data_IF_481023465761
#
_entry.id   IF_481023465761
#
_cell.length_a   1.000
_cell.length_b   1.000
_cell.length_c   1.000
_cell.angle_alpha   90.00
_cell.angle_beta   90.00
_cell.angle_gamma   90.00
#
_symmetry.space_group_name_H-M   'P 1'
#
loop_
_entity.id
_entity.type
_entity.pdbx_description
1 polymer ?
#
# COMPACT_ATOMS: atom_id res chain seq x y z
N UNK A 1 -2.21 -12.03 -10.37
CA UNK A 1 -2.90 -11.69 -9.41
C UNK A 1 -3.89 -11.49 -8.97
N UNK A 2 -4.22 -11.33 -7.40
CA UNK A 2 -5.37 -11.17 -7.05
C UNK A 2 -6.02 -9.44 -6.90
N UNK A 3 -6.95 -9.12 -7.47
CA UNK A 3 -7.52 -7.60 -7.09
C UNK A 3 -8.59 -7.61 -6.49
N UNK A 4 -8.37 -7.31 -5.54
CA UNK A 4 -9.10 -7.05 -3.79
C UNK A 4 -9.83 -5.87 -3.96
N UNK A 5 -11.71 -5.89 -3.96
CA UNK A 5 -12.30 -4.59 -3.68
C UNK A 5 -12.92 -5.28 -1.84
N UNK A 6 -12.41 -5.51 -1.28
CA UNK A 6 -13.21 -5.31 0.03
C UNK A 6 -13.36 -4.57 0.41
N UNK A 7 -14.84 -4.13 0.83
CA UNK A 7 -15.07 -3.04 1.22
C UNK A 7 -15.24 -3.38 3.00
N UNK A 8 -14.60 -2.13 4.01
CA UNK A 8 -14.56 -2.22 5.53
C UNK A 8 -15.89 -1.59 5.68
N UNK A 9 -16.99 -0.95 5.35
CA UNK A 9 -18.18 -0.35 6.44
C UNK A 9 -19.78 -0.62 5.39
N UNK A 10 -19.58 -1.13 4.47
CA UNK A 10 -21.02 -1.36 3.82
C UNK A 10 -21.18 -3.14 3.66
N UNK A 11 -22.67 -3.23 4.62
CA UNK A 11 -23.59 -5.05 4.37
C UNK A 11 -23.02 -5.36 2.77
N UNK A 12 -22.91 -6.14 2.58
CA UNK A 12 -23.21 -7.24 1.33
C UNK A 12 -24.74 -7.19 0.55
N UNK A 13 -25.48 -6.71 1.31
CA UNK A 13 -27.14 -6.98 1.11
C UNK A 13 -27.24 -5.40 0.38
N UNK A 14 -26.32 -4.31 0.78
CA UNK A 14 -26.84 -2.80 0.31
C UNK A 14 -26.18 -2.98 -0.69
N UNK A 15 -25.41 -3.80 -1.67
CA UNK A 15 -24.16 -3.28 -2.64
C UNK A 15 -24.98 -3.44 -3.68
N UNK A 16 -25.36 -2.95 -4.50
CA UNK A 16 -26.34 -2.91 -5.35
C UNK A 16 -25.09 -3.17 -6.65
N UNK A 17 -23.70 -2.72 -7.15
CA UNK A 17 -23.08 -2.85 -7.95
C UNK A 17 -21.55 -2.54 -7.78
N UNK A 18 -20.72 -4.09 -8.30
CA UNK A 18 -18.80 -3.53 -8.37
C UNK A 18 -18.43 -3.37 -9.67
N UNK A 19 -17.70 -2.62 -9.93
CA UNK A 19 -17.04 -2.48 -11.10
C UNK A 19 -15.26 -2.32 -11.11
N UNK A 20 -14.71 -2.96 -11.82
CA UNK A 20 -13.44 -3.00 -12.05
C UNK A 20 -13.05 -2.53 -12.96
N UNK A 21 -11.85 -1.33 -13.15
CA UNK A 21 -11.58 -0.70 -14.27
C UNK A 21 -10.04 -0.42 -14.24
N UNK A 22 -9.43 -1.11 -15.19
CA UNK A 22 -8.19 -0.78 -16.00
C UNK A 22 -7.84 0.34 -16.58
N UNK A 23 -6.95 1.49 -16.01
CA UNK A 23 -7.01 2.74 -15.95
C UNK A 23 -8.46 3.50 -16.06
N UNK A 24 -9.56 3.03 -17.44
CA UNK A 24 -10.45 3.93 -17.93
C UNK A 24 -11.73 2.93 -18.22
N UNK A 25 -11.16 1.62 -18.19
CA UNK A 25 -11.76 0.84 -19.30
C UNK A 25 -12.12 -0.02 -18.16
N UNK A 26 -13.45 -0.59 -18.36
CA UNK A 26 -14.13 -1.13 -17.79
C UNK A 26 -13.79 -2.66 -17.87
N UNK A 27 -13.51 -3.33 -17.07
CA UNK A 27 -13.24 -5.03 -17.28
C UNK A 27 -13.76 -6.27 -16.32
N UNK A 28 -14.54 -5.38 -15.40
CA UNK A 28 -15.01 -6.17 -14.94
C UNK A 28 -16.67 -5.40 -14.29
N UNK A 29 -17.80 -6.40 -14.06
CA UNK A 29 -18.99 -5.81 -13.33
C UNK A 29 -19.66 -6.71 -12.93
N UNK A 30 -20.10 -6.61 -11.46
CA UNK A 30 -21.14 -7.46 -10.75
C UNK A 30 -22.12 -6.68 -10.47
N UNK A 31 -23.73 -6.94 -10.58
CA UNK A 31 -24.43 -6.68 -10.14
C UNK A 31 -25.49 -7.53 -9.59
N UNK A 32 -26.02 -6.83 -8.36
CA UNK A 32 -27.13 -7.69 -7.71
C UNK A 32 -28.32 -7.66 -7.77
N UNK A 33 -29.07 -6.78 -8.64
CA UNK A 33 -30.35 -6.20 -8.10
C UNK A 33 -30.82 -6.10 -9.73
N UNK A 34 -30.65 -6.72 -10.76
CA UNK A 34 -31.28 -6.67 -12.18
C UNK A 34 -31.24 -8.10 -12.70
N UNK A 35 -32.80 -8.83 -13.11
CA UNK A 35 -33.30 -9.64 -13.75
C UNK A 35 -32.71 -10.19 -15.10
N UNK A 36 -32.71 -8.75 -15.79
CA UNK A 36 -32.04 -8.63 -16.79
C UNK A 36 -30.74 -8.81 -16.73
N UNK A 37 -30.13 -8.72 -16.40
CA UNK A 37 -27.99 -8.69 -16.74
C UNK A 37 -27.84 -9.58 -15.81
N UNK A 38 -26.84 -10.40 -16.51
CA UNK A 38 -26.03 -11.66 -15.78
C UNK A 38 -25.77 -10.75 -14.66
N UNK A 39 -25.86 -11.62 -13.37
CA UNK A 39 -25.05 -11.16 -12.17
C UNK A 39 -23.81 -10.96 -12.14
N UNK A 40 -22.75 -11.15 -13.11
CA UNK A 40 -21.67 -10.70 -13.52
C UNK A 40 -21.34 -10.74 -15.12
N UNK A 41 -20.73 -10.03 -15.27
CA UNK A 41 -20.14 -9.71 -16.76
C UNK A 41 -18.37 -9.34 -17.13
N UNK A 42 -17.92 -10.01 -17.87
CA UNK A 42 -16.50 -9.69 -17.89
C UNK A 42 -16.19 -8.85 -19.50
N UNK A 43 -15.34 -8.02 -19.79
CA UNK A 43 -14.80 -7.43 -20.95
C UNK A 43 -13.35 -7.45 -21.22
N UNK A 44 -12.93 -8.00 -22.64
CA UNK A 44 -12.11 -8.35 -23.27
C UNK A 44 -11.24 -6.88 -22.61
N UNK A 45 -10.34 -7.03 -21.89
CA UNK A 45 -9.30 -5.42 -21.50
C UNK A 45 -8.09 -6.24 -22.35
N UNK A 46 -7.11 -5.48 -22.82
CA UNK A 46 -6.04 -5.55 -23.60
C UNK A 46 -4.90 -6.44 -22.05
N UNK A 47 -4.10 -6.62 -22.25
CA UNK A 47 -3.45 -7.37 -21.41
C UNK A 47 -3.11 -8.03 -20.33
N UNK A 48 -5.09 -8.22 -19.84
CA UNK A 48 -5.52 -9.08 -19.03
C UNK A 48 -5.93 -9.52 -19.58
N UNK A 49 -6.00 -11.25 -18.16
CA UNK A 49 -7.08 -12.34 -18.41
C UNK A 49 -7.60 -12.38 -16.96
N UNK A 50 -8.77 -12.62 -16.75
CA UNK A 50 -9.29 -12.91 -15.56
C UNK A 50 -9.81 -14.38 -15.69
N UNK A 51 -9.54 -15.05 -14.24
CA UNK A 51 -9.64 -16.02 -13.96
C UNK A 51 -11.07 -16.63 -13.27
N UNK A 52 -12.18 -16.94 -14.47
CA UNK A 52 -13.43 -16.52 -13.39
C UNK A 52 -14.03 -18.15 -12.63
N UNK A 53 -12.83 -18.90 -12.74
CA UNK A 53 -13.35 -19.73 -11.60
C UNK A 53 -12.77 -19.37 -10.44
N UNK A 54 -12.02 -18.90 -10.53
CA UNK A 54 -11.00 -18.56 -8.87
C UNK A 54 -12.01 -16.94 -8.31
N UNK A 55 -12.19 -15.92 -9.65
CA UNK A 55 -12.75 -14.96 -9.26
C UNK A 55 -14.06 -14.70 -8.54
N UNK A 56 -14.52 -14.02 -7.49
CA UNK A 56 -15.82 -13.67 -6.99
C UNK A 56 -16.05 -12.66 -6.33
N UNK A 57 -17.26 -12.23 -7.00
CA UNK A 57 -18.01 -10.61 -6.51
C UNK A 57 -16.92 -9.28 -6.48
N UNK A 58 -16.22 -9.19 -5.87
CA UNK A 58 -15.52 -8.15 -5.78
C UNK A 58 -13.83 -8.42 -5.63
N UNK A 59 -13.40 -10.03 -6.04
CA UNK A 59 -12.25 -9.66 -6.26
C UNK A 59 -12.03 -10.85 -7.16
N UNK A 60 -10.90 -10.18 -8.34
CA UNK A 60 -10.72 -10.86 -9.75
C UNK A 60 -9.09 -11.26 -9.23
N UNK A 61 -9.25 -12.81 -9.85
CA UNK A 61 -7.73 -13.24 -9.95
C UNK A 61 -7.81 -13.15 -11.16
N UNK A 62 -6.32 -12.53 -12.07
CA UNK A 62 -5.75 -11.87 -12.96
C UNK A 62 -4.73 -13.27 -13.26
N UNK A 63 -4.68 -14.16 -14.15
CA UNK A 63 -4.55 -15.23 -14.25
C UNK A 63 -3.24 -15.40 -15.37
N UNK A 64 -2.90 -14.42 -16.66
CA UNK A 64 -1.58 -14.23 -17.47
C UNK A 64 -1.88 -12.32 -17.47
N UNK A 65 -1.01 -12.12 -16.96
CA UNK A 65 -0.17 -10.32 -17.05
C UNK A 65 0.45 -10.38 -18.16
N UNK A 66 0.20 -10.23 -19.48
CA UNK A 66 1.50 -9.40 -19.94
C UNK A 66 2.26 -8.32 -19.25
N UNK A 67 3.43 -7.92 -20.29
CA UNK A 67 3.92 -6.69 -19.81
C UNK A 67 2.92 -5.39 -20.21
N UNK A 68 1.82 -5.52 -20.08
CA UNK A 68 -0.01 -4.48 -20.00
C UNK A 68 -0.53 -4.44 -18.89
N UNK A 69 0.17 -4.74 -17.67
CA UNK A 69 -0.43 -4.74 -16.63
C UNK A 69 -0.42 -3.63 -15.89
N UNK A 70 1.11 -2.90 -16.68
CA UNK A 70 1.10 -1.46 -15.90
C UNK A 70 -0.06 -0.88 -16.47
N UNK A 71 -1.21 -0.42 -14.59
CA UNK A 71 -2.37 0.27 -14.76
C UNK A 71 -2.31 0.81 -13.64
N UNK A 72 -3.54 1.74 -14.15
CA UNK A 72 -4.32 2.21 -12.38
C UNK A 72 -5.33 1.05 -12.60
N UNK A 73 -5.65 0.33 -11.79
CA UNK A 73 -6.45 -0.35 -11.52
C UNK A 73 -7.60 0.37 -10.17
N UNK A 74 -9.15 0.35 -10.99
CA UNK A 74 -10.07 0.95 -9.85
C UNK A 74 -10.97 0.62 -9.63
N UNK A 75 -11.10 -0.07 -8.50
CA UNK A 75 -12.42 -0.56 -8.19
C UNK A 75 -13.64 0.63 -7.69
N UNK A 76 -14.82 0.36 -8.33
CA UNK A 76 -15.53 1.70 -8.09
C UNK A 76 -17.47 0.06 -7.91
N UNK A 77 -17.44 1.13 -6.15
CA UNK A 77 -18.89 -0.07 -5.45
C UNK A 77 -19.72 1.27 -5.73
N UNK A 78 -21.12 0.49 -6.04
CA UNK A 78 -22.19 1.38 -5.87
C UNK A 78 -23.18 0.71 -4.82
N UNK A 79 -23.40 0.98 -3.44
CA UNK A 79 -24.33 0.80 -2.67
C UNK A 79 -25.22 1.96 -2.25
N UNK A 80 -26.32 1.59 -1.92
CA UNK A 80 -27.95 2.16 -1.52
C UNK A 80 -27.94 0.95 -0.17
N UNK A 81 -28.38 2.60 0.86
CA UNK A 81 -29.07 2.19 2.15
C UNK A 81 -30.08 3.35 2.10
N UNK A 82 -31.03 3.21 3.10
CA UNK A 82 -32.05 3.53 3.36
C UNK A 82 -32.50 4.50 2.87
N UNK A 83 -31.46 5.64 2.59
CA UNK A 83 -32.25 6.86 2.17
C UNK A 83 -30.42 7.92 1.40
N UNK A 84 -29.68 7.03 1.00
CA UNK A 84 -28.29 7.51 0.10
C UNK A 84 -27.71 6.12 -0.85
N UNK A 85 -27.46 6.76 -2.25
CA UNK A 85 -26.27 6.06 -2.75
C UNK A 85 -24.54 6.62 -2.62
N UNK A 86 -24.40 5.35 -2.08
CA UNK A 86 -22.83 5.37 -1.82
C UNK A 86 -22.40 5.14 -2.73
N UNK A 87 -21.08 5.76 -3.37
CA UNK A 87 -19.94 5.53 -4.49
C UNK A 87 -18.31 5.58 -3.46
N UNK A 88 -17.89 4.29 -3.82
CA UNK A 88 -16.69 4.15 -3.11
C UNK A 88 -15.80 3.59 -3.93
N UNK A 89 -14.81 4.29 -4.11
CA UNK A 89 -13.17 4.08 -5.17
C UNK A 89 -12.55 3.37 -4.40
N UNK A 90 -12.07 2.42 -4.69
CA UNK A 90 -10.30 1.73 -3.90
C UNK A 90 -9.64 1.85 -5.20
N UNK A 91 -8.64 2.30 -5.44
CA UNK A 91 -7.23 2.27 -6.19
C UNK A 91 -6.01 1.36 -5.24
N UNK A 92 -5.38 0.67 -6.04
CA UNK A 92 -4.61 -0.46 -5.93
C UNK A 92 -3.51 0.53 -5.56
N UNK A 93 -2.95 0.26 -4.08
CA UNK A 93 -1.13 0.88 -3.75
C UNK A 93 -0.70 0.45 -3.01
N UNK A 94 0.80 0.82 -2.76
CA UNK A 94 1.35 0.18 -1.54
C UNK A 94 0.67 -0.36 -0.41
N UNK A 95 0.91 -1.59 0.23
CA UNK A 95 0.24 -1.27 1.78
C UNK A 95 1.52 -0.83 2.57
N UNK A 96 1.38 -0.43 3.97
CA UNK A 96 2.03 0.03 5.09
C UNK A 96 1.46 -0.29 6.21
N UNK A 97 2.71 -1.57 6.54
CA UNK A 97 2.33 -1.79 8.03
C UNK A 97 3.22 -1.82 9.16
N UNK A 98 2.92 -1.02 10.73
CA UNK A 98 3.44 -0.66 11.46
C UNK A 98 3.53 -1.85 12.44
N UNK A 99 4.86 -2.45 13.27
CA UNK A 99 5.05 -3.55 14.57
C UNK A 99 4.13 -2.94 15.52
N UNK A 100 3.99 -1.36 15.84
CA UNK A 100 3.40 -0.77 16.88
C UNK A 100 2.34 0.29 16.08
N UNK A 101 1.83 0.80 16.79
CA UNK A 101 1.10 1.96 16.84
C UNK A 101 1.23 3.44 17.38
N UNK A 102 1.97 3.00 18.74
CA UNK A 102 2.72 3.98 19.55
C UNK A 102 4.16 4.23 19.61
N UNK A 103 4.53 4.77 19.35
CA UNK A 103 5.95 5.10 19.77
C UNK A 103 6.77 6.35 20.54
N UNK A 104 7.57 6.22 21.43
CA UNK A 104 7.79 7.08 22.01
C UNK A 104 9.45 8.06 21.07
N UNK A 105 9.78 9.16 21.61
CA UNK A 105 10.62 9.95 20.50
C UNK A 105 12.05 9.11 20.71
N UNK A 106 12.84 8.21 21.39
CA UNK A 106 13.77 7.86 21.57
C UNK A 106 13.94 6.24 20.98
N UNK A 107 12.27 5.58 20.90
CA UNK A 107 12.16 4.33 20.57
C UNK A 107 12.37 4.18 18.48
N UNK A 108 12.49 3.28 18.22
CA UNK A 108 12.76 2.64 16.87
C UNK A 108 11.54 2.61 16.47
N UNK A 109 11.26 3.74 15.04
CA UNK A 109 9.83 3.37 14.35
C UNK A 109 10.30 1.89 13.28
N UNK A 110 9.57 1.16 13.71
CA UNK A 110 9.39 0.25 12.05
C UNK A 110 8.61 0.16 11.45
N UNK A 111 8.34 0.26 9.99
CA UNK A 111 7.53 -0.13 8.89
C UNK A 111 7.91 -0.63 8.07
N UNK A 112 6.76 -1.58 7.30
CA UNK A 112 6.97 -2.58 6.08
C UNK A 112 5.48 -1.63 5.10
N UNK A 113 6.59 -1.01 3.93
CA UNK A 113 5.68 -1.00 3.06
C UNK A 113 5.57 -2.07 2.22
N UNK A 114 5.35 -2.69 1.15
CA UNK A 114 4.72 -3.43 0.32
C UNK A 114 4.15 -3.37 -0.94
N UNK A 115 4.53 -3.61 -2.04
CA UNK A 115 4.00 -3.10 -3.50
C UNK A 115 2.98 -3.61 -3.94
N UNK A 116 2.10 -3.97 -4.40
CA UNK A 116 1.28 -4.63 -4.90
C UNK A 116 2.39 -5.75 -5.85
N UNK A 117 1.27 -6.69 -6.44
CA UNK A 117 2.10 -7.42 -7.39
C UNK A 117 2.25 -6.83 -8.89
N UNK A 118 3.42 -7.19 -9.39
CA UNK A 118 3.55 -6.49 -10.59
C UNK A 118 4.62 -7.12 -11.47
N UNK A 119 4.81 -6.76 -12.66
CA UNK A 119 5.62 -7.50 -13.91
C UNK A 119 5.98 -6.01 -14.44
N UNK A 120 7.31 -5.47 -14.43
CA UNK A 120 8.43 -6.28 -13.80
C UNK A 120 8.56 -5.67 -12.37
N UNK A 121 9.03 -6.12 -11.49
CA UNK A 121 9.29 -5.89 -10.03
C UNK A 121 8.99 -4.09 -9.80
N UNK A 122 8.02 -4.10 -8.96
CA UNK A 122 8.01 -2.33 -8.47
C UNK A 122 9.08 -1.94 -7.85
N UNK A 123 9.34 -0.93 -8.59
CA UNK A 123 10.47 0.06 -7.22
C UNK A 123 9.82 0.74 -5.95
N UNK A 124 10.42 0.59 -5.33
CA UNK A 124 9.94 1.10 -4.29
C UNK A 124 10.83 2.98 -3.76
N UNK A 125 10.13 3.51 -3.09
CA UNK A 125 10.93 5.30 -2.52
C UNK A 125 10.29 5.35 -1.23
N UNK A 126 10.69 5.69 -0.17
CA UNK A 126 9.92 6.20 0.64
C UNK A 126 10.18 7.68 1.29
N UNK A 127 9.36 8.17 1.88
CA UNK A 127 9.75 9.70 2.30
C UNK A 127 9.01 9.92 3.76
N UNK A 128 9.72 10.79 4.19
CA UNK A 128 9.30 10.90 5.56
C UNK A 128 9.04 12.62 5.46
N UNK A 129 7.92 13.11 5.79
CA UNK A 129 7.40 14.63 5.90
C UNK A 129 8.54 15.37 4.47
N UNK A 130 7.72 14.49 3.08
CA UNK A 130 8.55 15.23 1.85
C UNK A 130 10.04 14.55 1.59
N UNK A 131 10.73 14.47 3.02
CA UNK A 131 11.95 13.81 2.41
C UNK A 131 12.13 12.72 2.16
N UNK A 132 13.18 12.16 0.89
CA UNK A 132 13.72 11.23 0.67
C UNK A 132 14.15 10.16 1.84
N UNK A 133 14.02 9.12 2.58
CA UNK A 133 14.53 8.22 3.49
C UNK A 133 15.91 7.50 2.67
N UNK A 134 17.17 8.03 2.66
CA UNK A 134 18.45 6.66 2.55
C UNK A 134 18.82 6.23 3.88
N UNK A 135 18.96 5.26 3.23
CA UNK A 135 19.22 3.92 4.34
C UNK A 135 20.52 3.65 4.12
N UNK A 136 21.57 3.30 5.36
CA UNK A 136 22.67 2.34 4.98
C UNK A 136 22.03 0.82 4.06
N UNK A 137 22.92 0.52 3.47
CA UNK A 137 22.91 -1.00 2.97
C UNK A 137 23.45 -1.84 3.62
N UNK A 138 23.45 -2.71 4.79
CA UNK A 138 24.04 -3.30 5.04
C UNK A 138 25.04 -4.74 4.99
N UNK A 139 24.51 -4.42 3.25
CA UNK A 139 25.37 -5.64 2.20
C UNK A 139 26.80 -5.15 1.70
N UNK A 140 27.35 -4.05 2.02
CA UNK A 140 28.59 -3.64 1.19
C UNK A 140 29.13 -2.42 2.58
N UNK A 141 29.84 -3.48 4.23
CA UNK A 141 30.84 -2.97 4.42
C UNK A 141 32.09 -3.51 4.56
N UNK A 142 32.56 -2.93 2.82
CA UNK A 142 34.42 -3.74 2.80
C UNK A 142 34.77 -3.18 3.49
N UNK A 143 35.62 -3.69 4.49
CA UNK A 143 36.42 -3.67 5.55
C UNK A 143 37.82 -3.20 4.90
N UNK A 144 37.95 -1.88 5.07
CA UNK A 144 39.13 -0.86 5.24
C UNK A 144 38.58 0.59 4.89
N UNK A 145 38.58 0.84 6.78
CA UNK A 145 39.12 2.52 6.58
C UNK A 145 39.15 3.13 8.21
N UNK A 146 40.33 3.22 8.33
CA UNK A 146 41.36 3.95 9.61
C UNK A 146 39.99 4.82 10.92
N UNK A 147 40.31 4.24 11.96
CA UNK A 147 39.62 4.48 13.32
C UNK A 147 40.40 6.26 13.21
N UNK A 148 39.09 7.34 12.80
CA UNK A 148 39.13 8.39 12.97
C UNK A 148 37.74 9.27 13.57
N UNK A 149 38.15 9.55 14.91
CA UNK A 149 37.15 10.52 15.64
C UNK A 149 36.06 11.12 14.87
N UNK A 150 34.61 11.20 14.73
CA UNK A 150 33.71 12.60 14.62
C UNK A 150 32.67 12.03 15.05
N UNK A 151 31.55 12.54 16.25
CA UNK A 151 30.06 12.89 15.95
C UNK A 151 29.32 11.38 16.61
N UNK A 152 28.85 11.04 17.52
CA UNK A 152 28.14 10.38 18.04
C UNK A 152 25.89 10.76 17.61
N UNK A 153 25.91 11.30 16.91
CA UNK A 153 24.54 11.54 16.50
C UNK A 153 24.15 11.39 14.62
N UNK A 154 24.35 10.57 14.04
CA UNK A 154 24.19 10.15 13.02
C UNK A 154 22.80 8.89 13.43
N UNK A 155 21.68 9.31 13.59
CA UNK A 155 20.89 8.77 13.69
C UNK A 155 20.48 7.70 12.56
N UNK A 156 20.81 6.72 12.31
CA UNK A 156 21.13 5.65 11.46
C UNK A 156 19.57 5.24 10.78
N UNK A 157 18.97 5.81 9.71
CA UNK A 157 18.02 4.48 8.94
C UNK A 157 18.75 3.68 8.43
N UNK A 158 17.93 2.45 9.46
CA UNK A 158 18.13 1.26 8.77
C UNK A 158 16.85 0.82 7.29
N UNK A 159 17.20 0.54 5.86
CA UNK A 159 16.50 0.31 5.26
C UNK A 159 16.73 -1.54 4.86
N UNK A 160 15.94 -2.45 4.16
CA UNK A 160 16.02 -3.29 3.79
C UNK A 160 14.69 -3.85 2.86
N UNK A 161 15.13 -3.70 1.49
CA UNK A 161 14.29 -4.46 0.56
C UNK A 161 14.46 -5.95 0.23
N UNK A 162 13.17 -6.79 0.34
CA UNK A 162 13.07 -7.94 -0.04
C UNK A 162 12.20 -7.74 -1.57
N UNK A 163 12.06 -9.59 -1.90
CA UNK A 163 11.57 -9.46 -2.76
C UNK A 163 10.73 -11.17 -3.12
N UNK A 164 9.26 -10.55 -2.94
CA UNK A 164 8.64 -12.19 -3.29
C UNK A 164 8.26 -12.62 -4.88
N UNK A 165 8.53 -13.59 -5.35
CA UNK A 165 8.27 -14.14 -6.23
C UNK A 165 7.09 -14.95 -6.53
N UNK A 166 6.13 -14.61 -7.79
CA UNK A 166 5.24 -15.89 -7.29
C UNK A 166 4.91 -16.79 -8.63
N UNK A 167 4.14 -17.75 -8.63
CA UNK A 167 4.42 -18.89 -9.18
C UNK A 167 3.95 -18.31 -10.91
N UNK A 168 2.47 -17.39 -10.93
CA UNK A 168 2.79 -17.02 -12.01
C UNK A 168 3.65 -15.81 -12.68
N UNK A 169 4.98 -15.74 -12.50
CA UNK A 169 6.34 -14.68 -12.66
C UNK A 169 5.94 -13.57 -12.38
N UNK A 170 4.92 -13.31 -11.52
CA UNK A 170 4.89 -11.39 -11.11
C UNK A 170 5.30 -11.88 -9.87
N UNK A 171 6.05 -10.34 -9.38
CA UNK A 171 6.54 -9.96 -7.87
C UNK A 171 6.60 -8.86 -7.43
N UNK A 172 6.03 -8.77 -6.21
CA UNK A 172 6.08 -7.81 -5.18
C UNK A 172 7.50 -7.53 -4.54
N UNK A 173 7.60 -6.14 -4.34
CA UNK A 173 8.84 -5.99 -3.64
C UNK A 173 8.41 -5.01 -2.34
N UNK A 174 9.10 -5.38 -1.17
CA UNK A 174 8.87 -4.53 0.11
C UNK A 174 10.02 -4.56 0.63
N UNK A 175 9.68 -3.09 1.29
CA UNK A 175 10.93 -2.43 2.14
C UNK A 175 10.64 -1.90 3.81
N UNK A 176 11.01 -2.64 4.72
CA UNK A 176 11.78 -2.24 5.95
C UNK A 176 12.22 -1.28 5.96
N UNK A 177 11.81 -0.05 6.65
CA UNK A 177 12.27 1.35 7.18
C UNK A 177 12.22 1.03 8.51
N UNK A 178 13.09 1.62 9.00
CA UNK A 178 13.60 1.74 10.69
C UNK A 178 14.40 2.85 10.64
N UNK A 179 13.94 4.09 11.65
CA UNK A 179 13.95 4.90 12.08
C UNK A 179 14.03 5.08 13.74
N UNK A 180 14.53 6.71 13.91
CA UNK A 180 14.32 7.01 15.49
C UNK A 180 13.27 7.77 14.88
N UNK A 181 12.36 7.66 16.41
CA UNK A 181 11.02 8.37 16.91
C UNK A 181 11.74 9.97 16.92
N UNK A 182 12.38 10.23 17.21
CA UNK A 182 13.01 11.98 17.26
C UNK A 182 12.93 12.60 15.24
N UNK A 183 12.83 11.73 14.34
CA UNK A 183 12.82 12.11 13.52
C UNK A 183 10.95 12.37 12.94
N UNK A 184 10.12 12.16 13.96
CA UNK A 184 8.68 12.50 14.22
C UNK A 184 8.63 14.02 15.01
N UNK A 185 7.71 15.22 14.16
CA UNK A 185 7.66 16.50 14.54
C UNK A 185 7.10 16.82 15.13
N UNK A 186 6.71 17.28 16.67
CA UNK A 186 5.75 17.37 17.43
C UNK A 186 5.29 18.52 17.43
N UNK A 187 3.15 18.38 17.42
CA UNK A 187 2.49 19.53 17.46
C UNK A 187 2.13 19.64 15.43
N UNK A 188 2.49 18.50 14.98
CA UNK A 188 2.45 18.41 13.28
C UNK A 188 2.04 16.97 12.86
N UNK A 189 1.45 16.90 11.80
CA UNK A 189 1.05 15.50 11.70
C UNK A 189 2.46 15.53 10.47
N UNK A 190 3.38 13.66 11.06
CA UNK A 190 4.02 13.54 10.55
C UNK A 190 3.23 12.51 9.40
N UNK A 191 3.82 12.50 7.97
CA UNK A 191 3.20 11.64 6.66
C UNK A 191 5.07 10.89 6.00
N UNK A 192 4.48 9.32 6.40
CA UNK A 192 5.53 8.89 5.71
C UNK A 192 4.61 8.02 4.70
N UNK A 193 5.48 8.80 3.64
CA UNK A 193 4.86 8.37 2.10
C UNK A 193 5.99 7.25 1.56
N UNK A 194 5.19 6.33 1.12
CA UNK A 194 5.94 4.99 0.04
C UNK A 194 5.28 5.19 -1.16
N UNK A 195 6.10 5.10 -2.14
CA UNK A 195 5.32 5.37 -3.26
C UNK A 195 6.19 4.22 -4.17
N UNK A 196 5.21 2.88 -4.41
CA UNK A 196 5.91 1.89 -5.73
C UNK A 196 5.51 2.64 -7.35
N UNK A 197 6.46 2.37 -8.11
CA UNK A 197 6.69 2.64 -9.40
C UNK A 197 7.35 1.22 -10.09
N UNK A 198 6.35 1.26 -11.23
CA UNK A 198 6.80 0.45 -12.35
C UNK A 198 7.20 0.84 -13.72
N UNK A 199 8.42 0.70 -14.09
CA UNK A 199 9.23 1.58 -14.92
C UNK A 199 8.86 3.67 -14.51
N UNK A 200 9.04 3.43 -14.06
CA UNK A 200 8.95 4.91 -13.51
C UNK A 200 7.65 5.28 -13.69
N UNK A 201 6.71 5.28 -14.86
CA UNK A 201 5.44 5.90 -15.13
C UNK A 201 4.51 5.50 -14.39
N UNK A 202 4.30 4.40 -13.62
CA UNK A 202 3.19 4.02 -12.81
C UNK A 202 3.46 4.52 -11.35
N UNK A 203 3.34 5.34 -10.86
CA UNK A 203 3.30 5.75 -9.39
C UNK A 203 2.18 5.39 -8.78
N UNK A 204 2.37 4.87 -7.97
CA UNK A 204 1.51 4.78 -6.80
C UNK A 204 2.10 5.15 -5.03
N UNK A 205 0.97 5.66 -4.47
CA UNK A 205 1.34 6.06 -3.22
C UNK A 205 0.50 5.83 -2.33
N UNK A 206 1.25 5.39 -1.11
CA UNK A 206 0.32 5.68 0.16
C UNK A 206 0.99 6.13 1.29
N UNK A 207 0.22 6.66 2.44
CA UNK A 207 1.02 7.56 3.09
C UNK A 207 0.33 6.81 4.57
N UNK A 208 1.12 6.56 5.56
CA UNK A 208 1.31 6.12 7.18
C UNK A 208 1.34 7.70 7.74
N UNK A 209 -0.13 8.07 8.27
CA UNK A 209 0.34 9.41 9.00
C UNK A 209 0.47 8.97 11.14
N UNK A 210 0.84 9.95 11.56
CA UNK A 210 1.35 10.15 12.79
C UNK A 210 1.39 11.66 13.30
N UNK A 211 0.68 11.04 14.30
CA UNK A 211 0.08 12.55 15.63
C UNK A 211 0.68 12.30 16.38
N UNK A 212 1.30 13.50 16.90
CA UNK A 212 2.05 13.83 18.62
C UNK A 212 0.50 13.51 19.66
N UNK A 213 0.88 12.95 20.74
CA UNK A 213 0.38 12.94 21.61
C UNK A 213 0.76 13.12 22.94
N UNK A 214 0.22 13.93 24.27
CA UNK A 214 0.87 13.84 25.30
C UNK A 214 0.47 12.62 26.48
N UNK A 215 1.34 12.11 26.69
CA UNK A 215 1.18 11.02 27.91
C UNK A 215 0.73 11.48 28.87
N UNK A 216 -0.19 11.47 29.29
CA UNK A 216 -0.47 12.26 30.58
C UNK A 216 0.25 11.79 32.14
N UNK A 217 0.76 10.62 31.75
CA UNK A 217 1.80 10.10 33.06
C UNK A 217 2.90 10.80 33.23
N UNK A 218 3.44 10.83 31.92
CA UNK A 218 4.90 10.94 31.58
C UNK A 218 5.21 12.22 31.43
N UNK A 219 4.21 13.30 30.92
CA UNK A 219 4.55 14.49 30.13
C UNK A 219 5.38 14.43 28.97
N UNK A 220 5.25 13.19 28.33
CA UNK A 220 6.16 13.17 27.07
C UNK A 220 5.50 13.17 25.96
N UNK A 221 5.95 13.63 24.76
CA UNK A 221 5.69 13.34 23.33
C UNK A 221 5.93 12.06 23.04
N UNK A 222 4.62 11.82 22.52
CA UNK A 222 4.52 9.83 21.79
C UNK A 222 3.55 10.31 20.64
N UNK A 223 4.35 9.20 19.78
CA UNK A 223 3.58 9.59 18.49
C UNK A 223 2.29 8.16 18.13
N UNK A 224 1.31 8.62 17.53
CA UNK A 224 0.37 7.48 17.20
C UNK A 224 0.39 7.77 15.84
N UNK A 225 0.35 6.02 15.35
CA UNK A 225 -0.39 5.87 14.30
C UNK A 225 -1.61 5.98 13.67
N UNK A 226 -2.31 6.91 12.48
CA UNK A 226 -3.77 7.01 12.71
C UNK A 226 -4.44 6.11 11.92
N UNK A 227 -4.06 5.13 10.80
CA UNK A 227 -4.46 4.01 10.01
C UNK A 227 -4.06 2.99 10.41
N UNK A 228 -3.94 2.56 11.33
CA UNK A 228 -2.33 1.47 11.68
C UNK A 228 -2.97 -0.13 11.64
N UNK A 229 -2.47 -0.39 10.17
CA UNK A 229 -2.55 -2.05 9.79
C UNK A 229 -1.62 -2.88 10.45
N UNK A 230 -1.93 -3.55 11.30
CA UNK A 230 -1.11 -4.54 11.62
C UNK A 230 -0.71 -5.50 10.38
N UNK A 231 0.70 -6.19 10.56
CA UNK A 231 1.49 -6.73 9.79
C UNK A 231 1.44 -7.97 9.91
#
# INVERSE_FOLDING_TARGET
MWLNCSIIDLDYNQIYSIKWFKDNDEMYRFITSSPEELPTTFYDTPGIVIDESRSNYGNLYVSRSEFKTEADFRCEVLAENDFNTAIQIKRIKPIIVGRKSFFGPNESVNLTCTSPMSTPAARLVVNLNGNSLIGTNSSQKNRHQPKGRNNLDEQEISMRTYHQYFENGQSSTSINVRFSGKRLQSKKINQFECTSSIIHRFNRSTIASFESKLDPKSNQTTFQMIDFNRG
#
